data_IF_711293429599
#
_entry.id   IF_711293429599
#
_cell.length_a   1.000
_cell.length_b   1.000
_cell.length_c   1.000
_cell.angle_alpha   90.00
_cell.angle_beta   90.00
_cell.angle_gamma   90.00
#
_symmetry.space_group_name_H-M   'P 1'
#
loop_
_entity.id
_entity.type
_entity.pdbx_description
1 polymer ?
#
# COMPACT_ATOMS: atom_id res chain seq x y z
N UNK A 1 -10.37 10.18 -0.81
CA UNK A 1 -9.71 9.67 -1.54
C UNK A 1 -8.21 9.01 -0.59
N UNK A 2 -6.99 8.37 -1.40
CA UNK A 2 -6.50 7.65 -0.82
C UNK A 2 -5.77 8.53 0.02
N UNK A 3 -4.56 9.60 0.20
CA UNK A 3 -4.46 10.55 1.26
C UNK A 3 -5.85 10.62 2.21
N UNK A 4 -6.72 10.46 2.64
CA UNK A 4 -8.00 10.25 3.39
C UNK A 4 -8.10 9.58 4.12
N UNK A 5 -7.53 8.41 3.51
CA UNK A 5 -7.33 6.87 3.99
C UNK A 5 -5.51 6.85 5.28
N UNK A 6 -4.90 7.31 4.89
CA UNK A 6 -3.58 7.64 5.33
C UNK A 6 -3.17 8.08 6.42
N UNK A 7 -4.58 9.35 6.39
CA UNK A 7 -4.00 10.38 7.04
C UNK A 7 -5.11 10.43 8.10
N UNK A 8 -6.41 9.76 8.04
CA UNK A 8 -7.85 10.34 9.29
C UNK A 8 -7.93 8.58 8.95
N UNK A 9 -7.71 7.74 8.62
CA UNK A 9 -8.23 6.04 8.33
C UNK A 9 -7.04 5.37 9.26
N UNK A 10 -5.75 5.67 9.25
CA UNK A 10 -4.95 4.98 9.55
C UNK A 10 -4.02 5.81 10.42
N UNK A 11 -4.19 7.16 10.40
CA UNK A 11 -3.53 8.09 11.32
C UNK A 11 -1.94 8.43 11.16
N UNK A 12 -1.86 7.82 9.87
CA UNK A 12 -0.34 8.41 9.78
C UNK A 12 -0.11 9.75 9.35
N UNK A 13 0.76 10.02 10.85
CA UNK A 13 1.51 11.08 10.92
C UNK A 13 2.56 11.08 10.14
N UNK A 14 3.23 10.22 9.29
CA UNK A 14 4.32 10.48 8.14
C UNK A 14 4.13 9.08 7.43
N UNK A 15 4.35 8.81 6.13
CA UNK A 15 4.33 7.53 5.51
C UNK A 15 5.61 7.55 4.71
N UNK A 16 6.23 7.05 4.51
CA UNK A 16 7.67 6.29 3.72
C UNK A 16 7.21 5.60 2.82
N UNK A 17 6.89 6.01 1.16
CA UNK A 17 7.34 5.35 0.49
C UNK A 17 8.73 4.51 0.17
N UNK A 18 8.48 3.06 -0.22
CA UNK A 18 8.80 1.87 0.11
C UNK A 18 9.40 1.43 -1.35
N UNK A 19 8.23 1.96 -1.98
CA UNK A 19 9.00 1.96 -3.81
C UNK A 19 7.59 1.46 -4.19
N UNK A 20 7.94 0.84 -5.45
CA UNK A 20 6.74 0.99 -6.48
C UNK A 20 6.27 -0.65 -6.69
N UNK A 21 4.56 -1.26 -6.47
CA UNK A 21 4.82 -2.56 -6.71
C UNK A 21 4.29 -3.16 -8.35
N UNK A 22 4.05 -2.39 -8.89
CA UNK A 22 4.17 -1.84 -10.30
C UNK A 22 3.77 -0.53 -10.71
N UNK A 23 4.40 -0.41 -12.08
CA UNK A 23 4.21 1.11 -12.04
C UNK A 23 2.83 2.64 -11.85
N UNK A 24 3.68 3.20 -11.46
CA UNK A 24 2.39 4.33 -10.72
C UNK A 24 1.44 3.75 -9.51
N UNK A 25 1.23 2.30 -8.91
CA UNK A 25 1.23 1.99 -7.58
C UNK A 25 2.36 1.76 -6.29
N UNK A 26 2.11 2.59 -5.62
CA UNK A 26 3.24 3.04 -4.41
C UNK A 26 2.72 1.93 -3.40
N UNK A 27 3.96 1.24 -2.77
CA UNK A 27 3.77 0.74 -1.19
C UNK A 27 4.09 1.75 -0.42
N UNK A 28 3.40 1.45 0.72
CA UNK A 28 4.20 2.60 2.07
C UNK A 28 4.09 0.98 3.35
N UNK A 29 4.84 1.36 4.34
CA UNK A 29 4.13 0.64 5.55
C UNK A 29 3.96 1.62 6.67
N UNK A 30 2.71 1.22 7.26
CA UNK A 30 2.16 1.82 8.76
C UNK A 30 3.61 1.82 10.09
N UNK A 31 4.39 2.73 10.64
CA UNK A 31 4.97 2.30 12.06
C UNK A 31 5.36 1.33 12.53
N UNK A 32 6.04 0.69 13.07
CA UNK A 32 5.98 -0.60 14.06
C UNK A 32 5.51 -0.69 15.31
N UNK A 33 5.54 0.97 15.37
CA UNK A 33 4.36 1.76 16.77
C UNK A 33 3.30 1.77 16.36
N UNK A 34 2.19 1.75 15.36
CA UNK A 34 0.66 1.64 15.00
C UNK A 34 0.08 0.38 16.17
N UNK A 35 -0.57 1.24 16.74
CA UNK A 35 -1.21 0.75 17.22
C UNK A 35 -2.69 -0.76 17.31
N UNK A 36 -2.98 -0.31 16.26
CA UNK A 36 -3.79 -1.75 15.54
C UNK A 36 -2.81 -2.40 14.46
N UNK A 37 -1.97 -1.63 13.52
CA UNK A 37 -1.47 -2.20 11.79
C UNK A 37 -0.12 -2.09 12.18
N UNK A 38 0.94 -2.42 13.07
CA UNK A 38 2.44 -2.95 13.11
C UNK A 38 2.97 -2.87 12.00
N UNK A 39 3.84 -2.52 11.24
CA UNK A 39 4.54 -2.58 9.73
C UNK A 39 3.26 -2.95 8.93
N UNK A 40 2.08 -3.11 8.75
CA UNK A 40 1.40 -3.37 7.87
C UNK A 40 1.97 -2.58 6.63
N UNK A 41 1.80 -3.26 5.42
CA UNK A 41 1.69 -2.49 4.18
C UNK A 41 0.48 -2.20 2.86
N UNK A 42 0.70 -0.88 2.98
CA UNK A 42 -0.27 -0.36 2.16
C UNK A 42 -0.17 -0.23 0.44
N UNK A 43 -0.81 -0.75 0.04
CA UNK A 43 -0.82 -0.95 -1.93
C UNK A 43 -1.47 0.87 -1.94
N UNK A 44 -1.18 2.03 -2.99
CA UNK A 44 -1.72 3.38 -3.18
C UNK A 44 -2.39 2.83 -4.50
N UNK A 45 -3.05 2.54 -5.38
CA UNK A 45 -3.78 2.52 -6.35
C UNK A 45 -4.48 4.05 -6.71
N UNK A 46 -3.64 4.53 -8.14
CA UNK A 46 -4.13 5.89 -8.27
C UNK A 46 -5.37 5.36 -9.30
N UNK A 47 -6.65 6.42 -9.24
CA UNK A 47 -7.91 6.39 -9.97
C UNK A 47 -7.37 6.04 -11.57
N UNK A 48 -6.34 6.14 -12.08
CA UNK A 48 -5.79 5.84 -13.32
C UNK A 48 -4.87 5.06 -14.36
N UNK A 49 -4.62 4.26 -12.95
CA UNK A 49 -3.23 3.39 -13.07
C UNK A 49 -3.85 2.01 -13.23
N UNK A 50 -3.53 1.19 -13.93
CA UNK A 50 -3.55 -0.66 -13.71
C UNK A 50 -4.47 -0.86 -15.31
N UNK A 51 -4.63 -1.91 -16.11
CA UNK A 51 -5.56 -2.68 -16.72
C UNK A 51 -6.47 -3.40 -15.36
N UNK A 52 -7.35 -3.94 -15.88
CA UNK A 52 -9.01 -4.42 -15.04
C UNK A 52 -8.04 -5.85 -14.38
N UNK A 53 -6.58 -6.24 -14.54
CA UNK A 53 -6.08 -7.03 -13.74
C UNK A 53 -5.67 -6.70 -12.65
N UNK A 54 -4.96 -5.37 -12.31
CA UNK A 54 -3.85 -4.33 -11.86
C UNK A 54 -3.65 -4.92 -10.24
N UNK A 55 -5.23 -5.51 -9.81
CA UNK A 55 -5.57 -5.66 -8.33
C UNK A 55 -5.01 -6.95 -8.22
N UNK A 56 -5.06 -7.95 -8.84
CA UNK A 56 -5.17 -9.21 -8.91
C UNK A 56 -3.17 -9.29 -9.26
N UNK A 57 -2.78 -8.91 -10.35
CA UNK A 57 -1.12 -8.95 -9.97
C UNK A 57 -0.98 -8.44 -9.20
N UNK A 58 -0.98 -7.16 -8.50
CA UNK A 58 -0.61 -7.05 -6.97
C UNK A 58 -0.82 -7.64 -5.84
N UNK A 59 -1.81 -8.51 -5.59
CA UNK A 59 -2.08 -9.39 -5.04
C UNK A 59 -1.73 -10.63 -4.85
N UNK A 60 -0.64 -11.34 -6.07
CA UNK A 60 0.47 -12.49 -6.91
C UNK A 60 1.46 -11.76 -6.04
N UNK A 61 1.96 -11.10 -6.49
CA UNK A 61 3.51 -10.29 -6.09
C UNK A 61 3.64 -10.57 -4.74
N UNK A 62 2.17 -9.81 -3.66
CA UNK A 62 2.47 -10.02 -2.22
C UNK A 62 2.03 -11.05 -1.41
N UNK A 63 1.92 -12.26 -2.06
CA UNK A 63 1.60 -13.37 -1.92
C UNK A 63 2.68 -14.28 -2.33
N UNK A 64 3.39 -14.09 -2.87
CA UNK A 64 4.10 -15.05 -4.17
C UNK A 64 5.69 -14.89 -3.05
N UNK A 65 6.02 -14.87 -1.81
CA UNK A 65 7.07 -14.78 -1.51
C UNK A 65 6.57 -15.98 -0.01
N UNK A 66 6.65 -17.20 -0.53
CA UNK A 66 6.63 -17.72 0.83
C UNK A 66 7.38 -18.62 -0.02
N UNK A 67 8.94 -18.24 -0.16
CA UNK A 67 10.16 -19.41 0.35
C UNK A 67 10.80 -19.44 0.75
#
# INVERSE_FOLDING_TARGET
>A
TSNDILSRGLELRTARVLGQVMAGCSVVHCPDTHPRFPGMPVVIFPGNVGADDGLVQVLARMTGSRG
#
